data_IF_951427417011
#
_entry.id   IF_951427417011
#
_cell.length_a   1.000
_cell.length_b   1.000
_cell.length_c   1.000
_cell.angle_alpha   90.00
_cell.angle_beta   90.00
_cell.angle_gamma   90.00
#
_symmetry.space_group_name_H-M   'P 1'
#
loop_
_entity.id
_entity.type
_entity.pdbx_description
1 polymer ?
#
# COMPACT_ATOMS: atom_id res chain seq x y z
N UNK A 1 -0.32 0.52 36.16
CA UNK A 1 0.65 0.05 34.36
C UNK A 1 0.73 1.41 33.98
N UNK A 2 2.53 1.40 33.44
CA UNK A 2 2.58 2.40 33.19
C UNK A 2 1.82 2.47 31.36
N UNK A 3 1.92 3.52 30.98
CA UNK A 3 0.83 3.68 29.93
C UNK A 3 2.14 4.47 28.84
N UNK A 4 2.40 3.96 27.15
CA UNK A 4 2.81 4.30 26.63
C UNK A 4 1.94 4.71 25.47
N UNK A 5 3.04 4.85 23.85
CA UNK A 5 2.72 5.99 23.10
C UNK A 5 2.23 4.31 22.08
N UNK A 6 1.18 4.37 21.47
CA UNK A 6 1.25 3.60 20.17
C UNK A 6 1.36 4.51 18.75
N UNK A 7 2.59 4.47 17.90
CA UNK A 7 3.36 5.01 16.80
C UNK A 7 3.12 3.65 16.15
N UNK A 8 2.33 4.60 14.85
CA UNK A 8 1.90 3.86 13.72
C UNK A 8 2.39 4.75 12.74
N UNK A 9 3.38 3.90 11.99
CA UNK A 9 4.33 4.31 10.56
C UNK A 9 3.86 3.92 9.61
N UNK A 10 3.21 4.12 8.47
CA UNK A 10 2.71 4.38 6.93
C UNK A 10 3.12 4.95 5.97
N UNK A 11 2.99 4.15 5.21
CA UNK A 11 3.76 4.11 3.72
C UNK A 11 2.36 4.77 3.22
N UNK A 12 0.87 4.90 3.25
CA UNK A 12 -0.26 4.73 2.96
C UNK A 12 -1.00 6.03 3.81
N UNK A 13 -2.28 6.28 3.42
CA UNK A 13 -3.32 7.10 3.80
C UNK A 13 -3.58 6.20 5.25
N UNK A 14 -3.64 6.81 6.40
CA UNK A 14 -4.33 5.34 7.56
C UNK A 14 -5.68 6.27 7.54
N UNK A 15 -6.43 4.78 6.64
CA UNK A 15 -8.13 4.59 7.07
C UNK A 15 -8.67 4.62 8.48
N UNK A 16 -9.38 5.04 8.88
CA UNK A 16 -10.41 4.88 10.09
C UNK A 16 -10.79 3.75 10.30
N UNK A 17 -11.31 2.58 8.84
CA UNK A 17 -11.43 1.45 9.17
C UNK A 17 -10.22 0.13 9.53
N UNK A 18 -9.26 1.07 9.14
CA UNK A 18 -8.00 -0.16 9.09
C UNK A 18 -7.62 0.36 10.74
N UNK A 19 -7.46 1.13 10.89
CA UNK A 19 -6.85 1.74 12.34
C UNK A 19 -7.77 1.30 13.71
N UNK A 20 -9.12 1.27 13.24
CA UNK A 20 -10.08 0.53 14.48
C UNK A 20 -9.33 -0.96 14.43
N UNK A 21 -9.54 -1.49 13.08
CA UNK A 21 -8.94 -3.21 13.19
C UNK A 21 -7.72 -3.37 13.82
N UNK A 22 -6.75 -2.46 13.68
CA UNK A 22 -5.48 -2.40 14.16
C UNK A 22 -5.30 -2.28 15.87
N UNK A 23 -6.07 -1.94 16.20
CA UNK A 23 -6.58 -1.22 17.97
C UNK A 23 -7.36 -2.21 17.80
N UNK A 24 -8.51 -2.88 17.35
CA UNK A 24 -9.21 -4.24 18.01
C UNK A 24 -8.02 -5.33 18.41
N UNK A 25 -7.37 -5.45 17.59
CA UNK A 25 -6.37 -6.77 17.61
C UNK A 25 -4.77 -6.70 18.16
N UNK A 26 -4.70 -5.05 18.63
CA UNK A 26 -3.98 -4.53 19.93
C UNK A 26 -4.09 -5.00 21.36
N UNK A 27 -5.81 -4.72 21.26
CA UNK A 27 -6.69 -4.71 22.39
C UNK A 27 -6.64 -5.84 22.77
N UNK A 28 -6.83 -6.96 22.07
CA UNK A 28 -6.68 -8.51 22.16
C UNK A 28 -5.18 -8.57 22.38
N UNK A 29 -4.27 -8.48 21.76
CA UNK A 29 -2.76 -9.21 22.11
C UNK A 29 -2.37 -8.51 23.19
N UNK A 30 -2.86 -7.72 23.96
CA UNK A 30 -2.17 -6.94 25.28
C UNK A 30 -3.36 -6.91 25.88
N UNK A 31 -4.24 -7.54 25.99
CA UNK A 31 -5.60 -8.20 26.20
C UNK A 31 -5.93 -6.73 27.68
N UNK A 32 -6.43 -5.63 27.00
CA UNK A 32 -7.21 -4.45 27.39
C UNK A 32 -8.02 -3.84 27.03
N UNK A 33 -9.41 -3.42 27.30
CA UNK A 33 -10.21 -2.91 26.84
C UNK A 33 -9.51 -1.93 26.42
N UNK A 34 -10.86 -1.57 25.24
CA UNK A 34 -10.64 -0.12 24.54
C UNK A 34 -12.31 0.79 24.62
N UNK A 35 -12.45 2.53 24.26
CA UNK A 35 -13.39 2.81 23.53
C UNK A 35 -12.89 3.32 22.42
N UNK A 36 -13.56 3.20 21.33
CA UNK A 36 -12.82 3.77 19.44
C UNK A 36 -13.84 4.05 18.79
N UNK A 37 -15.67 4.31 18.95
CA UNK A 37 -16.41 4.76 18.37
C UNK A 37 -16.76 5.56 17.13
N UNK A 38 -15.55 6.71 17.62
CA UNK A 38 -15.40 7.62 16.44
C UNK A 38 -14.35 7.84 16.83
N UNK A 39 -13.14 7.76 15.88
CA UNK A 39 -12.24 7.99 15.76
C UNK A 39 -11.69 9.74 14.73
N UNK A 40 -11.07 10.56 14.63
CA UNK A 40 -10.43 11.40 14.36
C UNK A 40 -9.08 11.06 14.07
N UNK A 41 -8.96 11.90 12.96
CA UNK A 41 -7.32 12.11 12.76
C UNK A 41 -6.69 13.46 12.37
N UNK A 42 -6.06 13.85 13.47
CA UNK A 42 -5.82 15.29 13.47
C UNK A 42 -4.27 15.78 13.27
N UNK A 43 -4.01 16.85 11.92
CA UNK A 43 -2.90 17.01 11.80
C UNK A 43 -1.94 17.79 12.67
N UNK A 44 -0.89 17.49 13.44
CA UNK A 44 -0.51 18.59 14.44
C UNK A 44 0.46 19.62 14.03
N UNK A 45 0.12 20.47 14.73
CA UNK A 45 0.80 21.75 14.23
C UNK A 45 1.99 22.50 15.23
N UNK A 46 3.03 23.03 14.79
CA UNK A 46 3.95 23.53 16.01
C UNK A 46 3.28 25.02 16.60
N UNK A 47 3.69 25.71 17.28
CA UNK A 47 4.11 26.79 17.72
C UNK A 47 3.83 27.98 16.76
N UNK A 48 4.09 27.48 15.50
CA UNK A 48 4.58 28.44 14.26
C UNK A 48 2.92 28.04 13.61
N UNK A 49 1.99 27.05 13.47
CA UNK A 49 1.07 26.89 13.29
C UNK A 49 1.58 25.86 11.78
N UNK A 50 2.63 25.66 11.92
CA UNK A 50 3.34 24.97 10.45
C UNK A 50 3.03 23.27 11.37
N UNK A 51 2.57 22.65 10.32
CA UNK A 51 2.39 21.01 10.39
C UNK A 51 3.36 20.38 10.61
N UNK A 52 3.93 19.76 11.72
CA UNK A 52 5.00 19.02 12.40
C UNK A 52 5.12 17.34 11.67
N UNK A 53 4.11 17.26 10.60
CA UNK A 53 4.96 15.89 9.90
C UNK A 53 4.33 14.70 10.63
N UNK A 54 3.38 14.95 11.68
CA UNK A 54 2.93 14.12 12.20
C UNK A 54 1.14 14.26 12.76
N UNK A 55 0.39 13.03 12.67
CA UNK A 55 -1.07 12.92 12.94
C UNK A 55 -1.29 12.53 14.22
N UNK A 56 -2.00 12.87 15.08
CA UNK A 56 -2.81 12.49 16.50
C UNK A 56 -3.89 11.50 15.93
N UNK A 57 -4.39 10.73 16.40
CA UNK A 57 -6.08 10.03 16.49
C UNK A 57 -6.21 9.79 17.96
N UNK A 58 -6.98 10.60 17.44
CA UNK A 58 -8.20 10.99 18.53
C UNK A 58 -9.66 9.92 18.70
N UNK A 59 -10.14 10.09 20.53
CA UNK A 59 -11.37 8.86 20.00
C UNK A 59 -10.70 7.85 20.64
N UNK A 60 -9.68 6.86 20.34
CA UNK A 60 -9.13 5.57 21.09
C UNK A 60 -8.79 6.31 22.42
N UNK A 61 -9.45 4.87 23.50
CA UNK A 61 -8.94 5.76 24.64
C UNK A 61 -8.83 3.74 25.29
N UNK A 62 -7.78 3.61 25.73
CA UNK A 62 -7.11 2.61 26.59
C UNK A 62 -6.13 2.89 27.42
N UNK A 63 -6.40 2.24 28.18
CA UNK A 63 -5.25 2.18 29.69
C UNK A 63 -3.88 2.00 29.76
N UNK A 64 -3.42 1.52 28.76
CA UNK A 64 -2.16 0.80 28.44
C UNK A 64 -1.97 2.30 27.49
N UNK A 65 -2.78 2.92 26.74
CA UNK A 65 -2.29 4.01 25.53
C UNK A 65 -2.19 4.97 26.06
N UNK A 66 -1.21 6.12 26.06
CA UNK A 66 -1.16 7.47 26.59
C UNK A 66 -1.57 8.29 25.00
N UNK A 67 -0.93 7.79 23.69
CA UNK A 67 -1.40 8.47 22.57
C UNK A 67 -1.24 8.01 21.84
N UNK A 68 -1.56 8.05 20.37
CA UNK A 68 -1.79 7.09 18.94
C UNK A 68 -1.12 7.97 18.45
N UNK A 69 0.19 7.78 17.83
CA UNK A 69 0.70 9.08 16.90
C UNK A 69 0.87 8.54 15.49
N UNK A 70 0.66 8.87 14.15
CA UNK A 70 0.83 8.64 12.92
C UNK A 70 2.10 9.31 12.41
N UNK A 71 2.69 9.00 11.82
CA UNK A 71 3.89 9.52 10.62
C UNK A 71 3.91 8.99 9.72
N UNK A 72 4.56 9.49 8.33
CA UNK A 72 4.53 8.57 7.17
C UNK A 72 5.78 8.17 7.03
N UNK A 73 6.21 7.19 6.11
CA UNK A 73 7.51 6.71 6.11
C UNK A 73 7.57 5.92 4.62
N UNK A 74 8.87 5.48 4.19
CA UNK A 74 9.04 4.86 2.92
C UNK A 74 10.05 3.94 3.28
N UNK A 75 9.55 3.02 2.32
CA UNK A 75 10.80 1.96 2.23
C UNK A 75 12.11 2.20 1.49
N UNK A 76 13.03 1.62 2.31
CA UNK A 76 14.17 1.16 0.95
C UNK A 76 14.16 0.61 -0.23
N UNK A 77 13.37 -0.40 0.01
CA UNK A 77 12.82 -1.22 -0.76
C UNK A 77 11.08 -2.07 -1.17
N UNK A 78 11.04 -2.92 -0.59
CA UNK A 78 9.85 -3.67 -0.31
C UNK A 78 9.24 -3.41 0.77
N UNK A 79 8.40 -2.50 1.29
CA UNK A 79 7.88 -1.88 2.52
C UNK A 79 6.76 -2.54 2.72
N UNK A 80 6.49 -3.18 4.22
CA UNK A 80 4.88 -2.93 4.93
C UNK A 80 3.60 -2.12 4.64
N UNK A 81 2.52 -1.90 5.01
CA UNK A 81 1.85 -0.87 4.08
C UNK A 81 1.96 0.16 5.83
N UNK A 82 1.94 -0.48 7.24
CA UNK A 82 2.27 0.15 8.55
C UNK A 82 3.12 -0.95 9.57
N UNK A 83 3.76 -0.29 9.91
CA UNK A 83 4.71 -0.49 11.11
C UNK A 83 3.97 -0.31 12.83
N UNK A 84 3.51 -0.91 13.80
CA UNK A 84 3.29 -0.45 14.92
C UNK A 84 4.35 -0.30 16.39
N UNK A 85 4.83 0.23 16.64
CA UNK A 85 5.61 0.71 17.73
C UNK A 85 4.49 1.19 19.22
N UNK A 86 5.34 0.09 20.45
CA UNK A 86 4.64 0.37 21.71
C UNK A 86 6.11 0.87 22.36
N UNK A 87 5.74 2.18 22.53
CA UNK A 87 7.06 3.01 23.32
C UNK A 87 7.09 4.31 23.77
N UNK A 88 7.33 4.81 24.00
CA UNK A 88 7.25 6.49 24.94
C UNK A 88 8.11 7.25 24.14
N UNK A 89 8.94 7.37 23.61
CA UNK A 89 9.76 7.72 22.33
C UNK A 89 9.68 7.58 20.64
N UNK A 90 9.48 8.59 20.01
CA UNK A 90 9.73 8.44 18.71
C UNK A 90 10.39 7.17 18.02
N UNK A 91 9.92 6.15 17.43
CA UNK A 91 10.80 5.33 16.93
C UNK A 91 11.87 5.46 16.00
N UNK A 92 12.97 4.99 16.04
CA UNK A 92 14.57 4.71 15.26
C UNK A 92 14.03 3.59 14.30
N UNK A 93 15.32 3.18 13.41
CA UNK A 93 15.49 2.30 12.77
C UNK A 93 15.43 0.88 13.22
N UNK A 94 16.41 1.22 14.23
CA UNK A 94 16.80 0.06 15.12
C UNK A 94 15.64 -0.50 16.12
N UNK A 95 14.73 0.37 16.41
CA UNK A 95 13.23 -0.43 17.34
C UNK A 95 12.79 -1.40 16.84
N UNK A 96 11.96 -2.18 17.51
CA UNK A 96 11.85 -3.57 16.82
C UNK A 96 10.30 -2.99 17.33
N UNK A 97 9.26 -3.06 16.15
CA UNK A 97 7.72 -2.84 15.92
C UNK A 97 7.44 -4.49 16.62
N UNK A 98 6.05 -3.96 17.56
CA UNK A 98 5.41 -4.96 17.78
C UNK A 98 4.63 -5.66 16.35
N UNK A 99 4.18 -4.87 15.62
CA UNK A 99 3.53 -5.34 14.59
C UNK A 99 4.03 -4.74 12.79
N UNK A 100 3.97 -5.58 12.08
CA UNK A 100 4.28 -5.39 10.52
C UNK A 100 3.29 -5.78 9.41
N UNK A 101 2.46 -5.23 9.02
CA UNK A 101 0.95 -4.91 8.58
C UNK A 101 0.80 -4.73 7.30
N UNK A 102 0.59 -5.35 6.28
CA UNK A 102 0.57 -5.29 4.85
C UNK A 102 -1.11 -5.64 4.64
N UNK A 103 -1.67 -3.99 4.34
CA UNK A 103 -3.21 -3.98 3.85
C UNK A 103 -3.60 -4.62 2.75
N UNK A 104 -4.75 -4.67 2.39
CA UNK A 104 -5.82 -4.82 1.14
C UNK A 104 -7.10 -4.63 0.80
N UNK A 105 -7.80 -3.94 0.47
CA UNK A 105 -8.85 -3.68 0.05
C UNK A 105 -9.51 -5.44 -1.04
N UNK A 106 -8.53 -5.99 -1.80
CA UNK A 106 -8.91 -6.68 -2.75
C UNK A 106 -9.11 -8.26 -2.16
N UNK A 107 -9.67 -8.34 -2.37
CA UNK A 107 -10.20 -10.55 -2.47
C UNK A 107 -10.19 -11.47 -3.57
N UNK A 108 -10.08 -12.34 -3.71
CA UNK A 108 -9.65 -13.43 -4.90
C UNK A 108 -10.09 -13.29 -6.11
N UNK A 109 -11.53 -12.42 -5.76
CA UNK A 109 -12.37 -12.33 -6.81
C UNK A 109 -11.83 -11.34 -7.87
N UNK A 110 -11.00 -10.29 -7.93
CA UNK A 110 -10.95 -9.26 -8.60
C UNK A 110 -8.98 -9.02 -8.73
N UNK A 111 -8.35 -9.92 -8.12
CA UNK A 111 -6.54 -10.09 -8.79
C UNK A 111 -6.35 -11.37 -9.42
N UNK A 112 -7.29 -11.55 -10.50
CA UNK A 112 -6.82 -12.58 -11.53
C UNK A 112 -6.15 -13.99 -10.28
N UNK A 113 -6.65 -14.31 -9.16
CA UNK A 113 -6.18 -15.53 -8.41
C UNK A 113 -4.24 -15.43 -8.38
N UNK A 114 -3.82 -14.09 -8.64
CA UNK A 114 -2.61 -14.38 -8.27
C UNK A 114 -1.47 -13.16 -6.91
N UNK A 115 -2.86 -12.09 -6.92
CA UNK A 115 -2.90 -11.41 -5.68
C UNK A 115 -2.28 -11.17 -4.68
N UNK A 116 -2.09 -12.25 -4.00
CA UNK A 116 -2.10 -12.57 -2.60
C UNK A 116 -0.44 -12.80 -2.88
N UNK A 117 0.49 -13.40 -4.01
CA UNK A 117 1.82 -13.15 -4.22
C UNK A 117 2.21 -11.92 -4.29
N UNK A 118 1.42 -10.99 -5.06
CA UNK A 118 2.36 -10.03 -5.06
C UNK A 118 2.49 -9.02 -4.10
N UNK A 119 1.99 -9.66 -2.95
CA UNK A 119 2.25 -9.10 -1.39
C UNK A 119 3.20 -9.46 -0.12
N UNK A 120 3.76 -11.13 -1.00
CA UNK A 120 4.08 -11.84 -0.13
C UNK A 120 5.49 -11.28 -0.08
N UNK A 121 6.11 -11.29 -1.18
CA UNK A 121 7.42 -10.48 -0.68
C UNK A 121 7.94 -9.47 0.42
N UNK A 122 6.85 -8.98 0.22
CA UNK A 122 6.49 -7.71 1.78
C UNK A 122 7.33 -8.22 3.05
N UNK A 123 6.25 -9.44 3.52
CA UNK A 123 6.85 -10.16 4.63
C UNK A 123 8.21 -11.15 4.32
N UNK A 124 8.69 -11.38 3.02
CA UNK A 124 10.05 -11.92 3.02
C UNK A 124 10.90 -10.80 3.42
N UNK A 125 10.48 -10.17 3.36
CA UNK A 125 11.91 -8.55 3.29
C UNK A 125 11.70 -8.15 4.86
N UNK A 126 10.51 -7.78 5.52
CA UNK A 126 10.69 -7.61 7.02
C UNK A 126 10.56 -8.72 7.86
N UNK A 127 10.68 -9.95 7.57
CA UNK A 127 11.33 -10.81 8.26
C UNK A 127 13.08 -10.80 8.73
N UNK A 128 13.66 -10.34 7.73
CA UNK A 128 15.26 -10.55 7.47
C UNK A 128 15.67 -9.26 9.06
N UNK A 129 15.38 -8.00 8.50
CA UNK A 129 14.96 -6.64 9.16
C UNK A 129 14.90 -6.86 11.19
N UNK A 130 13.56 -7.81 11.18
CA UNK A 130 13.05 -7.70 12.49
C UNK A 130 12.27 -9.21 12.61
N UNK A 131 13.71 -10.29 12.79
CA UNK A 131 13.09 -11.51 12.91
C UNK A 131 11.96 -12.14 13.75
N UNK A 132 11.65 -11.23 14.93
CA UNK A 132 10.66 -11.49 15.97
C UNK A 132 9.39 -10.50 15.41
N UNK A 133 9.47 -9.74 14.97
CA UNK A 133 8.34 -9.23 14.21
C UNK A 133 6.59 -9.80 14.06
N UNK A 134 5.76 -9.54 14.74
CA UNK A 134 4.58 -10.46 14.52
C UNK A 134 3.93 -9.70 13.15
N UNK A 135 3.80 -10.38 11.72
CA UNK A 135 3.36 -10.38 10.67
C UNK A 135 2.20 -10.36 10.72
N UNK A 136 1.71 -9.40 9.89
CA UNK A 136 0.15 -9.50 9.60
C UNK A 136 -0.50 -9.09 8.39
N UNK A 137 -1.60 -9.82 7.66
CA UNK A 137 -1.84 -9.57 6.14
C UNK A 137 -3.24 -9.11 7.04
N UNK A 138 -3.96 -7.94 6.39
CA UNK A 138 -4.77 -7.42 6.73
C UNK A 138 -5.60 -7.23 5.95
N UNK A 139 -7.31 -7.67 5.59
CA UNK A 139 -7.98 -7.33 4.68
C UNK A 139 -8.86 -6.62 5.15
N UNK A 140 -8.77 -5.17 4.49
CA UNK A 140 -9.52 -4.41 4.45
C UNK A 140 -11.05 -4.35 3.42
N UNK A 141 -11.93 -5.64 3.55
CA UNK A 141 -12.65 -5.74 1.93
C UNK A 141 -14.01 -4.78 1.88
N UNK A 142 -13.87 -4.00 1.10
CA UNK A 142 -15.12 -3.01 0.71
C UNK A 142 -16.15 -4.15 -0.01
N UNK A 143 -15.76 -5.36 -0.80
CA UNK A 143 -16.52 -6.41 -1.52
C UNK A 143 -16.81 -7.40 -1.03
N UNK A 144 -17.90 -8.38 -1.30
CA UNK A 144 -18.39 -9.83 -0.51
C UNK A 144 -17.44 -10.54 -0.61
N UNK A 145 -16.72 -11.16 0.44
CA UNK A 145 -15.58 -12.31 0.17
C UNK A 145 -16.18 -13.21 -0.97
N UNK A 146 -15.12 -13.95 -1.61
CA UNK A 146 -14.95 -15.11 -2.68
C UNK A 146 -15.87 -16.57 -2.00
N UNK A 147 -16.92 -17.16 -1.91
CA UNK A 147 -17.27 -17.88 -1.30
C UNK A 147 -16.45 -19.59 -1.81
N UNK A 148 -15.52 -19.71 -2.68
CA UNK A 148 -14.68 -20.74 -3.02
C UNK A 148 -13.31 -20.10 -3.46
N UNK A 149 -12.28 -20.06 -2.56
CA UNK A 149 -11.00 -19.77 -3.27
C UNK A 149 -10.45 -20.59 -4.10
N UNK A 150 -9.25 -19.87 -4.83
CA UNK A 150 -8.77 -20.70 -6.14
C UNK A 150 -8.08 -21.47 -5.16
N UNK A 151 -7.14 -22.56 -5.75
CA UNK A 151 -6.23 -22.92 -5.02
C UNK A 151 -4.79 -22.46 -5.40
N UNK A 152 -4.70 -21.37 -6.12
CA UNK A 152 -3.71 -20.71 -6.07
C UNK A 152 -3.65 -19.65 -4.68
N UNK A 153 -4.84 -19.03 -4.68
CA UNK A 153 -5.28 -18.28 -3.48
C UNK A 153 -4.88 -19.39 -2.05
N UNK A 154 -5.15 -20.74 -1.80
CA UNK A 154 -5.00 -21.44 -1.21
C UNK A 154 -3.79 -21.81 -0.96
N UNK A 155 -2.63 -21.92 -1.93
CA UNK A 155 -1.17 -22.06 -1.81
C UNK A 155 -0.77 -21.17 -0.92
N UNK A 156 -0.97 -19.68 -2.03
CA UNK A 156 -0.12 -18.21 -1.30
C UNK A 156 -0.97 -18.28 0.16
N UNK A 157 -2.45 -18.35 0.71
CA UNK A 157 -2.24 -17.91 2.17
C UNK A 157 -1.59 -19.33 3.14
N UNK A 158 -1.79 -20.93 2.42
CA UNK A 158 -0.75 -21.51 3.44
C UNK A 158 0.46 -21.08 3.37
N UNK A 159 0.99 -20.58 2.33
CA UNK A 159 2.65 -20.42 2.38
C UNK A 159 3.12 -19.20 3.25
N UNK A 160 1.83 -18.28 3.70
CA UNK A 160 1.67 -17.27 4.06
C UNK A 160 2.10 -17.67 5.92
N UNK A 161 0.89 -18.21 6.47
CA UNK A 161 0.16 -18.89 7.65
C UNK A 161 1.78 -19.76 7.77
N UNK A 162 2.15 -20.45 6.93
CA UNK A 162 3.65 -21.36 7.07
C UNK A 162 5.15 -20.43 7.57
N UNK A 163 5.17 -19.23 6.98
CA UNK A 163 6.04 -17.96 7.01
C UNK A 163 5.60 -17.02 8.67
N UNK A 164 4.50 -17.98 9.32
CA UNK A 164 4.17 -17.04 10.77
C UNK A 164 3.35 -15.86 10.14
N UNK A 165 2.28 -15.78 9.19
CA UNK A 165 1.96 -14.26 9.36
C UNK A 165 0.47 -14.75 9.53
N UNK A 166 -0.27 -13.67 10.35
CA UNK A 166 -1.51 -13.61 10.57
C UNK A 166 -1.80 -13.09 9.88
N UNK A 167 -3.52 -13.99 9.27
CA UNK A 167 -4.33 -12.94 8.46
C UNK A 167 -5.27 -12.88 9.35
N UNK A 168 -5.95 -11.31 8.91
CA UNK A 168 -7.24 -10.54 10.05
C UNK A 168 -7.93 -10.01 8.72
N UNK A 169 -9.31 -9.49 8.99
CA UNK A 169 -10.35 -9.33 8.15
C UNK A 169 -11.10 -10.26 6.92
N UNK A 170 -10.46 -11.31 7.18
CA UNK A 170 -11.03 -12.39 6.42
C UNK A 170 -11.61 -13.48 7.26
N UNK A 171 -12.60 -14.22 6.60
CA UNK A 171 -13.24 -15.74 7.20
C UNK A 171 -12.31 -17.19 6.55
N UNK A 172 -11.68 -17.74 7.45
CA UNK A 172 -10.72 -18.46 6.53
C UNK A 172 -11.05 -20.18 7.80
N UNK A 173 -11.89 -20.81 6.37
CA UNK A 173 -11.82 -22.02 6.67
C UNK A 173 -10.28 -22.68 7.29
N UNK A 174 -10.87 -23.16 8.79
CA UNK A 174 -9.42 -23.79 9.53
C UNK A 174 -8.71 -25.02 9.00
N UNK A 175 -9.95 -25.86 8.25
CA UNK A 175 -9.39 -27.37 7.70
C UNK A 175 -8.81 -26.90 6.20
N UNK A 176 -9.63 -26.04 5.84
CA UNK A 176 -8.50 -25.82 4.28
C UNK A 176 -7.20 -24.76 4.65
N UNK A 177 -7.19 -23.99 5.36
CA UNK A 177 -6.06 -23.25 5.52
C UNK A 177 -5.40 -22.93 6.98
N UNK A 178 -4.12 -24.18 6.72
CA UNK A 178 -3.50 -24.44 7.68
C UNK A 178 -2.29 -24.53 7.42
N UNK A 179 -0.67 -24.11 7.82
CA UNK A 179 0.04 -24.03 7.69
C UNK A 179 0.60 -25.72 7.01
N UNK A 180 1.60 -25.84 5.96
CA UNK A 180 2.51 -26.96 5.93
C UNK A 180 3.27 -27.26 7.05
N UNK A 181 3.43 -28.52 6.99
CA UNK A 181 4.12 -29.08 8.20
C UNK A 181 5.55 -29.44 7.45
N UNK A 182 5.85 -29.54 6.25
CA UNK A 182 7.17 -30.08 5.32
C UNK A 182 7.27 -29.89 4.18
N UNK A 183 8.35 -30.16 3.45
CA UNK A 183 8.90 -29.65 2.05
C UNK A 183 8.07 -30.41 1.06
N UNK A 184 7.82 -31.80 1.43
CA UNK A 184 7.16 -32.49 1.03
C UNK A 184 5.89 -32.26 0.64
N UNK A 185 5.22 -31.82 1.64
CA UNK A 185 3.52 -31.56 1.69
C UNK A 185 3.34 -29.73 0.70
N UNK A 186 4.47 -28.90 0.24
CA UNK A 186 4.56 -28.11 -0.22
C UNK A 186 4.62 -29.13 -1.96
N UNK A 187 5.53 -29.68 -2.35
CA UNK A 187 5.28 -30.52 -3.48
C UNK A 187 4.36 -31.07 -3.98
N UNK A 188 3.76 -32.29 -3.06
CA UNK A 188 2.60 -32.68 -3.09
C UNK A 188 1.54 -32.06 -3.47
N UNK A 189 1.08 -31.03 -2.62
CA UNK A 189 0.13 -29.44 -3.43
C UNK A 189 0.40 -29.43 -4.68
N UNK A 190 1.46 -28.54 -4.99
CA UNK A 190 2.15 -27.62 -5.98
C UNK A 190 1.93 -29.24 -7.29
N UNK A 191 2.09 -30.32 -7.18
CA UNK A 191 2.11 -31.02 -8.21
C UNK A 191 0.04 -31.37 -9.07
N UNK A 192 0.02 -31.76 -7.52
CA UNK A 192 -1.42 -31.72 -7.78
C UNK A 192 -2.95 -30.52 -8.14
N UNK A 193 -2.00 -29.19 -8.37
CA UNK A 193 -2.65 -28.06 -8.90
C UNK A 193 -2.55 -28.44 -10.20
N UNK A 194 -3.46 -27.53 -10.91
CA UNK A 194 -3.88 -27.70 -12.34
C UNK A 194 -2.99 -26.86 -13.25
N UNK A 195 -1.88 -27.24 -14.05
CA UNK A 195 -0.93 -26.88 -14.66
C UNK A 195 -1.65 -25.34 -15.24
N UNK A 196 -0.25 -24.42 -15.52
CA UNK A 196 -0.68 -23.29 -16.30
C UNK A 196 -0.84 -23.62 -17.32
N UNK A 197 -1.52 -22.63 -18.29
CA UNK A 197 -2.33 -22.64 -19.34
C UNK A 197 -0.96 -22.98 -20.80
N UNK A 198 -1.31 -23.69 -21.68
CA UNK A 198 0.49 -24.07 -22.73
C UNK A 198 0.53 -22.63 -23.07
N UNK A 199 2.23 -22.72 -23.54
CA UNK A 199 2.89 -21.11 -23.18
C UNK A 199 3.83 -20.95 -22.40
N UNK A 200 3.05 -20.64 -21.11
CA UNK A 200 3.30 -20.42 -19.85
C UNK A 200 4.24 -21.02 -18.74
N UNK A 201 5.40 -20.43 -18.10
CA UNK A 201 6.19 -21.69 -17.23
C UNK A 201 5.56 -21.57 -15.93
N UNK A 202 4.95 -23.43 -15.72
CA UNK A 202 4.69 -23.17 -14.48
C UNK A 202 5.55 -22.74 -13.44
N UNK A 203 4.91 -23.25 -12.03
CA UNK A 203 5.70 -23.24 -10.73
C UNK A 203 5.56 -24.23 -10.15
N UNK A 204 6.93 -25.04 -10.22
CA UNK A 204 7.13 -26.17 -9.66
C UNK A 204 8.44 -26.66 -8.96
N UNK A 205 8.44 -27.56 -8.11
CA UNK A 205 9.49 -27.86 -7.02
C UNK A 205 9.86 -29.10 -7.50
N UNK A 206 11.70 -29.46 -7.67
CA UNK A 206 12.08 -30.57 -7.65
C UNK A 206 12.89 -30.63 -7.14
N UNK A 207 12.84 -32.03 -6.21
CA UNK A 207 13.96 -32.17 -4.42
C UNK A 207 15.07 -33.11 -5.28
N UNK A 208 15.83 -32.92 -4.89
CA UNK A 208 17.08 -33.65 -4.85
C UNK A 208 17.81 -33.90 -3.53
N UNK A 209 19.08 -34.49 -3.67
CA UNK A 209 20.04 -34.62 -2.77
C UNK A 209 20.76 -32.95 -2.44
N UNK A 210 20.67 -32.61 -1.40
CA UNK A 210 21.24 -31.07 -1.30
C UNK A 210 20.67 -30.15 -1.99
N UNK A 211 19.39 -30.44 -2.97
CA UNK A 211 18.95 -29.16 -3.96
C UNK A 211 17.27 -29.44 -4.08
N UNK A 212 17.04 -27.97 -4.27
CA UNK A 212 15.67 -28.05 -4.51
C UNK A 212 15.63 -26.82 -5.57
N UNK A 213 15.19 -27.10 -6.86
CA UNK A 213 14.99 -26.58 -7.75
C UNK A 213 13.42 -26.20 -8.49
N UNK A 214 13.13 -24.56 -8.12
CA UNK A 214 11.91 -23.76 -8.42
C UNK A 214 12.15 -23.33 -9.66
N UNK A 215 11.01 -24.03 -10.91
CA UNK A 215 10.61 -23.39 -12.14
C UNK A 215 9.66 -22.32 -11.91
N UNK A 216 10.13 -20.79 -12.10
CA UNK A 216 9.03 -19.73 -12.41
C UNK A 216 9.79 -18.92 -13.06
N UNK A 217 8.83 -17.78 -14.09
CA UNK A 217 9.34 -16.56 -15.05
C UNK A 217 9.62 -15.66 -14.30
N UNK A 218 10.72 -14.87 -14.50
CA UNK A 218 10.77 -14.10 -13.22
C UNK A 218 11.22 -12.76 -14.78
N UNK A 219 10.97 -13.08 -16.15
CA UNK A 219 11.35 -11.89 -17.16
C UNK A 219 10.08 -11.57 -17.42
N UNK A 220 9.85 -10.03 -17.43
CA UNK A 220 9.07 -9.59 -18.10
C UNK A 220 9.13 -8.61 -18.93
N UNK A 221 8.78 -7.71 -20.01
CA UNK A 221 9.12 -6.24 -20.13
C UNK A 221 10.42 -5.78 -20.25
N UNK A 222 11.55 -7.09 -20.82
CA UNK A 222 12.98 -6.67 -20.80
C UNK A 222 13.79 -6.50 -19.23
N UNK A 223 13.19 -6.92 -18.83
CA UNK A 223 14.11 -7.13 -17.38
C UNK A 223 13.23 -8.28 -16.66
N UNK A 224 13.99 -7.94 -14.80
CA UNK A 224 13.36 -9.21 -13.92
C UNK A 224 12.17 -7.96 -13.19
N UNK A 225 10.96 -8.36 -13.92
CA UNK A 225 9.79 -7.66 -13.70
C UNK A 225 8.39 -8.50 -13.48
N UNK A 226 8.44 -9.61 -13.35
CA UNK A 226 7.11 -10.44 -13.07
C UNK A 226 6.89 -10.66 -11.78
N UNK A 227 6.48 -9.53 -11.36
CA UNK A 227 5.87 -9.11 -10.30
C UNK A 227 5.41 -10.25 -9.19
N UNK A 228 4.19 -11.14 -9.74
CA UNK A 228 3.42 -12.58 -8.68
C UNK A 228 4.28 -13.46 -8.89
N UNK A 229 5.37 -13.66 -9.56
CA UNK A 229 6.18 -14.65 -9.30
C UNK A 229 7.62 -14.33 -8.34
N UNK A 230 7.93 -12.93 -8.77
CA UNK A 230 8.77 -12.71 -7.41
C UNK A 230 8.08 -13.06 -6.35
N UNK A 231 7.24 -12.48 -5.92
CA UNK A 231 6.11 -13.04 -4.88
C UNK A 231 6.26 -14.13 -4.51
N UNK A 232 5.81 -14.92 -5.12
CA UNK A 232 5.69 -16.65 -5.23
C UNK A 232 6.56 -17.57 -5.12
N UNK A 233 7.67 -17.30 -5.54
CA UNK A 233 9.49 -17.51 -5.67
C UNK A 233 10.08 -16.98 -4.44
N UNK A 234 9.59 -15.65 -3.68
CA UNK A 234 10.23 -15.08 -2.55
C UNK A 234 9.80 -16.18 -1.52
N UNK A 235 8.81 -16.38 -1.34
CA UNK A 235 7.74 -16.99 0.14
C UNK A 235 8.18 -18.71 -0.51
N UNK A 236 7.79 -19.12 -1.56
CA UNK A 236 8.15 -20.82 -1.29
C UNK A 236 9.69 -20.75 -1.01
N UNK A 237 10.74 -20.33 -1.34
CA UNK A 237 12.35 -20.32 -1.03
C UNK A 237 12.15 -19.85 0.75
N UNK A 238 11.59 -18.91 0.89
CA UNK A 238 11.59 -18.41 2.43
C UNK A 238 10.67 -19.50 3.23
N UNK A 239 9.95 -20.14 3.04
CA UNK A 239 9.25 -21.02 3.77
C UNK A 239 9.62 -22.05 3.32
N UNK A 240 10.45 -22.12 2.62
CA UNK A 240 11.28 -24.14 2.55
C UNK A 240 12.28 -23.65 3.74
N UNK A 241 12.98 -22.88 4.23
CA UNK A 241 14.07 -22.39 5.13
C UNK A 241 13.65 -22.87 6.45
N UNK A 242 12.29 -21.84 6.66
CA UNK A 242 11.75 -21.98 7.61
C UNK A 242 11.22 -23.69 7.87
N UNK A 243 10.80 -24.56 7.19
CA UNK A 243 10.42 -25.71 7.21
C UNK A 243 11.99 -26.70 7.29
N UNK A 244 13.14 -25.68 7.28
CA UNK A 244 14.24 -26.72 7.90
C UNK A 244 15.43 -27.25 6.48
N UNK A 245 14.50 -26.70 5.23
CA UNK A 245 15.60 -26.84 4.32
C UNK A 245 16.65 -25.83 4.59
N UNK A 246 18.16 -26.70 4.61
CA UNK A 246 19.51 -26.07 4.63
C UNK A 246 20.20 -26.37 3.19
N UNK A 247 19.60 -27.34 1.94
CA UNK A 247 20.44 -27.36 0.76
C UNK A 247 20.35 -26.28 0.07
N UNK A 248 21.04 -25.96 -1.43
CA UNK A 248 20.53 -25.34 -2.05
C UNK A 248 18.94 -24.70 -2.51
N UNK A 249 18.58 -23.59 -3.07
CA UNK A 249 17.78 -23.73 -3.76
C UNK A 249 17.68 -22.79 -5.02
N UNK A 250 17.44 -22.98 -5.87
CA UNK A 250 17.50 -22.59 -7.36
C UNK A 250 16.60 -22.03 -8.15
N UNK A 251 16.21 -20.87 -8.80
CA UNK A 251 15.62 -21.03 -9.21
C UNK A 251 15.63 -20.83 -10.97
N UNK A 252 14.39 -22.14 -11.96
CA UNK A 252 15.19 -22.51 -12.75
C UNK A 252 14.18 -22.00 -14.25
N UNK A 253 14.16 -21.92 -15.23
CA UNK A 253 13.30 -21.78 -15.64
C UNK A 253 12.84 -19.89 -16.09
N UNK A 254 13.69 -18.69 -15.66
CA UNK A 254 13.47 -17.85 -15.36
C UNK A 254 12.92 -16.96 -16.58
N UNK A 255 13.98 -17.15 -17.70
CA UNK A 255 14.16 -16.44 -18.85
C UNK A 255 14.98 -14.96 -18.51
N UNK A 256 15.85 -15.33 -17.41
CA UNK A 256 16.74 -13.57 -17.48
C UNK A 256 17.97 -13.84 -17.79
N UNK A 257 18.65 -12.63 -18.43
CA UNK A 257 20.07 -12.96 -19.09
C UNK A 257 20.99 -12.34 -17.84
N UNK A 258 21.93 -12.08 -17.75
CA UNK A 258 22.68 -11.55 -16.81
C UNK A 258 22.82 -10.29 -16.72
N UNK A 259 22.49 -9.34 -17.97
CA UNK A 259 22.11 -8.05 -18.01
C UNK A 259 20.77 -7.69 -17.23
N UNK A 260 20.14 -8.17 -17.18
CA UNK A 260 18.81 -8.47 -16.31
C UNK A 260 19.26 -8.72 -14.95
N UNK A 261 19.64 -9.12 -14.18
CA UNK A 261 19.72 -8.67 -12.93
C UNK A 261 21.50 -7.50 -12.29
N UNK A 262 20.43 -7.19 -11.74
CA UNK A 262 21.38 -5.63 -10.98
C UNK A 262 21.60 -5.81 -9.56
N UNK A 263 22.01 -4.95 -9.13
CA UNK A 263 22.14 -4.83 -7.26
C UNK A 263 20.97 -4.34 -7.00
N UNK A 264 20.25 -3.86 -7.50
CA UNK A 264 19.02 -2.83 -6.82
C UNK A 264 17.69 -4.10 -7.23
N UNK A 265 17.88 -4.87 -7.62
CA UNK A 265 16.73 -5.86 -8.28
C UNK A 265 16.08 -6.33 -6.75
N UNK A 266 14.69 -6.09 -6.41
CA UNK A 266 14.05 -6.38 -5.21
C UNK A 266 14.23 -7.84 -5.43
N UNK A 267 13.62 -9.18 -6.52
CA UNK A 267 14.24 -10.18 -5.95
C UNK A 267 15.88 -10.71 -5.75
N UNK A 268 16.91 -9.60 -6.51
CA UNK A 268 18.21 -10.21 -6.14
C UNK A 268 18.26 -9.55 -4.71
N UNK A 269 18.35 -8.55 -4.02
CA UNK A 269 18.09 -8.67 -2.55
C UNK A 269 17.53 -9.59 -2.03
N UNK A 270 16.09 -10.37 -2.21
CA UNK A 270 15.64 -11.51 -1.41
C UNK A 270 16.46 -12.62 -1.84
N UNK A 271 17.32 -12.82 -3.38
CA UNK A 271 18.12 -14.21 -3.64
C UNK A 271 19.32 -14.06 -2.18
N UNK A 272 19.94 -12.85 -2.25
CA UNK A 272 21.20 -12.43 -1.21
C UNK A 272 20.62 -12.77 0.32
N UNK A 273 19.28 -12.49 0.75
CA UNK A 273 19.06 -12.35 2.28
C UNK A 273 18.78 -14.01 2.38
N UNK A 274 18.07 -15.02 1.36
CA UNK A 274 17.27 -16.48 1.80
C UNK A 274 18.02 -17.37 0.91
N UNK A 275 19.48 -17.09 0.41
CA UNK A 275 20.49 -17.62 -0.31
C UNK A 275 19.82 -18.48 -1.30
N UNK A 276 19.28 -17.78 -2.12
CA UNK A 276 18.72 -18.28 -3.29
C UNK A 276 19.41 -17.96 -4.66
N UNK A 277 19.84 -18.91 -5.30
CA UNK A 277 20.42 -19.18 -6.61
C UNK A 277 19.67 -19.11 -8.08
N UNK A 278 20.25 -18.70 -9.06
CA UNK A 278 19.52 -18.28 -10.93
C UNK A 278 19.80 -19.35 -11.49
N UNK A 279 19.30 -20.01 -12.12
CA UNK A 279 20.19 -20.84 -13.02
C UNK A 279 20.73 -20.53 -14.32
N UNK A 280 21.83 -20.17 -14.66
CA UNK A 280 22.75 -19.96 -15.46
C UNK A 280 23.19 -18.32 -15.60
N UNK A 281 22.78 -17.78 -14.21
CA UNK A 281 22.88 -16.56 -13.94
C UNK A 281 23.57 -15.85 -12.72
N UNK A 282 24.49 -15.28 -12.46
CA UNK A 282 25.36 -14.73 -11.06
C UNK A 282 24.61 -14.02 -10.47
N UNK A 283 24.04 -14.19 -9.25
CA UNK A 283 23.06 -13.50 -8.55
C UNK A 283 23.91 -12.48 -8.02
N UNK A 284 24.34 -11.12 -7.92
CA UNK A 284 25.20 -10.22 -8.00
C UNK A 284 24.77 -9.63 -6.38
N UNK A 285 25.74 -9.55 -5.93
CA UNK A 285 26.47 -8.76 -4.30
C UNK A 285 25.23 -7.63 -4.14
N UNK A 286 23.73 -8.26 -3.40
CA UNK A 286 22.63 -6.94 -3.61
C UNK A 286 23.66 -5.67 -2.90
N UNK A 287 22.60 -4.70 -3.18
CA UNK A 287 23.13 -3.21 -2.46
C UNK A 287 21.66 -3.36 -1.66
N UNK A 288 22.04 -3.67 -0.12
CA UNK A 288 20.65 -4.09 0.95
C UNK A 288 21.22 -2.77 2.03
N UNK A 289 20.05 -1.70 1.89
CA UNK A 289 20.11 -0.89 2.94
C UNK A 289 20.30 -1.41 4.25
N UNK A 290 20.93 -1.20 5.33
CA UNK A 290 20.95 -1.54 6.96
C UNK A 290 19.70 -1.22 7.85
N UNK A 291 18.90 -0.36 6.82
CA UNK A 291 17.56 0.00 7.30
C UNK A 291 16.58 -0.37 6.97
N UNK A 292 14.98 -1.02 7.18
CA UNK A 292 14.08 -1.15 6.25
C UNK A 292 13.29 0.46 5.64
N UNK A 293 13.47 1.17 6.59
CA UNK A 293 12.28 2.27 6.55
C UNK A 293 12.95 4.01 6.71
N UNK A 294 12.60 4.79 6.46
CA UNK A 294 13.18 5.67 6.86
C UNK A 294 11.79 6.84 6.58
N UNK A 295 11.75 7.74 7.63
CA UNK A 295 10.76 9.14 7.69
C UNK A 295 10.69 9.79 6.09
N UNK A 296 9.25 9.74 5.70
CA UNK A 296 9.04 10.63 3.88
C UNK A 296 9.51 12.16 4.09
N UNK A 297 10.32 12.46 4.05
CA UNK A 297 10.56 13.77 3.87
C UNK A 297 10.56 14.72 2.06
N UNK A 298 10.08 13.55 1.44
CA UNK A 298 9.99 14.25 0.05
C UNK A 298 9.15 13.10 -0.83
N UNK A 299 7.98 12.40 -0.40
CA UNK A 299 6.81 12.04 -0.83
C UNK A 299 6.34 12.99 -1.67
N UNK A 300 5.41 12.81 -2.64
CA UNK A 300 4.30 14.03 -3.01
C UNK A 300 3.12 13.55 -2.61
N UNK A 301 2.72 12.36 -2.62
CA UNK A 301 1.43 11.89 -1.30
C UNK A 301 1.84 12.55 -0.55
N UNK A 302 2.21 13.34 0.76
CA UNK A 302 2.80 13.76 1.62
C UNK A 302 1.78 15.16 1.45
N UNK A 303 1.23 15.75 0.20
CA UNK A 303 0.47 16.73 0.25
C UNK A 303 -0.93 16.47 0.10
N UNK A 304 -1.14 15.47 -0.71
CA UNK A 304 -2.35 14.71 -0.68
C UNK A 304 -2.80 14.36 -0.11
N UNK A 305 -2.12 13.44 1.01
CA UNK A 305 -2.31 12.83 1.94
C UNK A 305 -2.98 14.08 3.37
N UNK A 306 -2.14 14.68 3.52
CA UNK A 306 -2.43 15.90 4.26
C UNK A 306 -4.24 16.39 3.68
N UNK A 307 -3.98 16.94 2.61
CA UNK A 307 -5.50 17.18 1.83
C UNK A 307 -6.54 16.53 2.02
N UNK A 308 -6.83 15.34 2.33
CA UNK A 308 -7.42 14.41 2.29
C UNK A 308 -7.59 14.23 4.13
N UNK A 309 -7.09 14.02 4.71
CA UNK A 309 -7.07 14.09 6.06
C UNK A 309 -7.37 15.58 6.87
N UNK A 310 -7.26 16.50 5.90
CA UNK A 310 -8.06 17.92 6.65
C UNK A 310 -9.22 17.58 6.02
N UNK A 311 -9.72 17.39 5.45
CA UNK A 311 -11.03 17.51 4.55
C UNK A 311 -11.63 16.37 5.35
N UNK A 312 -11.86 15.67 5.86
CA UNK A 312 -12.46 14.10 5.77
C UNK A 312 -12.47 14.32 7.68
N UNK A 313 -11.58 15.29 8.11
CA UNK A 313 -11.21 15.49 9.75
C UNK A 313 -12.14 16.98 10.49
N UNK A 314 -12.09 18.15 9.29
CA UNK A 314 -12.56 19.00 9.54
C UNK A 314 -13.72 19.82 8.44
N UNK A 315 -13.51 19.07 7.93
CA UNK A 315 -15.02 19.87 7.18
C UNK A 315 -16.22 18.53 6.80
N UNK A 316 -17.14 18.87 6.20
CA UNK A 316 -18.69 17.91 5.78
C UNK A 316 -17.99 17.46 4.37
N UNK A 317 -16.98 17.51 3.62
CA UNK A 317 -16.57 16.87 2.18
C UNK A 317 -15.67 15.54 2.61
N UNK A 318 -15.73 15.08 1.48
CA UNK A 318 -15.47 13.40 1.95
C UNK A 318 -14.78 12.77 0.45
N UNK A 319 -13.96 12.11 0.43
CA UNK A 319 -13.46 11.06 -0.51
C UNK A 319 -14.34 10.33 -0.94
N UNK A 320 -14.17 10.33 -2.29
CA UNK A 320 -15.03 9.50 -3.42
C UNK A 320 -13.83 8.55 -4.16
N UNK A 321 -12.65 8.90 -4.03
CA UNK A 321 -11.91 8.10 -5.24
C UNK A 321 -10.85 8.65 -4.48
N UNK A 322 -9.93 7.70 -3.83
CA UNK A 322 -7.88 7.54 -3.61
C UNK A 322 -7.23 6.86 -4.44
N UNK A 323 -5.80 7.49 -5.04
CA UNK A 323 -5.18 6.72 -5.53
C UNK A 323 -3.87 7.30 -5.27
N UNK A 324 -3.65 8.03 -4.01
CA UNK A 324 -2.41 8.44 -3.51
C UNK A 324 -0.86 7.61 -4.36
N UNK A 325 0.58 8.66 -4.94
CA UNK A 325 1.34 8.14 -5.31
C UNK A 325 1.66 6.97 -4.73
N UNK A 326 2.10 5.85 -5.01
CA UNK A 326 2.71 4.63 -4.62
C UNK A 326 1.45 3.83 -3.91
N UNK A 327 0.40 4.17 -3.58
CA UNK A 327 -0.26 3.89 -3.14
C UNK A 327 -1.75 2.45 -3.99
N UNK A 328 -2.21 1.33 -2.87
CA UNK A 328 -3.03 0.65 -3.48
C UNK A 328 -4.24 1.34 -4.17
N UNK A 329 -4.94 1.34 -5.51
CA UNK A 329 -6.01 2.51 -6.39
C UNK A 329 -6.90 2.28 -6.03
N UNK A 330 -7.94 3.07 -5.03
CA UNK A 330 -9.16 3.12 -4.71
C UNK A 330 -10.22 2.51 -5.72
N UNK A 331 -11.37 2.64 -5.07
CA UNK A 331 -12.94 2.52 -5.45
C UNK A 331 -13.20 3.75 -5.73
N UNK A 332 -13.87 3.80 -6.59
CA UNK A 332 -14.86 4.90 -7.42
C UNK A 332 -16.05 4.76 -6.49
N UNK A 333 -16.40 5.58 -5.28
CA UNK A 333 -17.83 5.62 -4.44
C UNK A 333 -19.04 6.67 -5.02
N UNK A 334 -20.06 5.70 -5.13
CA UNK A 334 -21.16 6.17 -5.90
C UNK A 334 -21.78 7.26 -4.65
N UNK A 335 -22.86 8.03 -4.98
CA UNK A 335 -23.71 9.01 -3.86
C UNK A 335 -24.22 7.46 -3.19
N UNK A 336 -24.95 6.59 -3.55
CA UNK A 336 -25.36 5.31 -2.10
C UNK A 336 -24.32 4.47 -1.67
N UNK A 337 -23.27 4.89 -1.50
CA UNK A 337 -21.93 4.32 -0.86
C UNK A 337 -21.48 3.03 -1.61
N UNK A 338 -21.99 3.07 -3.26
CA UNK A 338 -21.75 1.48 -3.43
C UNK A 338 -20.37 1.77 -4.29
N UNK A 339 -19.02 0.82 -3.99
CA UNK A 339 -17.92 0.46 -4.16
C UNK A 339 -17.98 0.23 -6.38
N UNK A 340 -17.18 1.04 -6.67
CA UNK A 340 -17.06 0.94 -8.25
C UNK A 340 -15.35 0.62 -8.84
N UNK A 341 -15.26 -0.23 -9.14
CA UNK A 341 -13.98 -0.59 -9.88
C UNK A 341 -13.99 0.36 -11.13
N UNK A 342 -12.55 1.25 -10.94
CA UNK A 342 -12.35 1.94 -12.03
C UNK A 342 -11.82 1.22 -13.53
N UNK A 343 -12.26 1.47 -14.72
CA UNK A 343 -11.87 0.67 -15.99
C UNK A 343 -10.83 1.59 -16.55
N UNK A 344 -10.13 0.54 -17.13
CA UNK A 344 -8.64 0.50 -17.71
C UNK A 344 -8.75 1.69 -19.03
N UNK A 345 -10.07 1.37 -19.72
CA UNK A 345 -9.87 1.86 -21.20
C UNK A 345 -11.19 2.43 -21.36
N UNK A 346 -11.49 3.70 -21.82
CA UNK A 346 -12.70 3.90 -22.39
C UNK A 346 -13.12 3.25 -23.23
N UNK A 347 -12.48 2.77 -24.36
CA UNK A 347 -12.95 1.70 -25.64
C UNK A 347 -11.82 0.90 -25.17
N UNK A 348 -11.91 -0.31 -24.84
CA UNK A 348 -10.79 -1.67 -24.94
C UNK A 348 -10.73 -2.12 -26.17
N UNK A 349 -11.45 -1.90 -27.55
CA UNK A 349 -11.10 -2.86 -28.42
C UNK A 349 -10.43 -1.36 -29.52
N UNK A 350 -10.70 -0.22 -29.25
CA UNK A 350 -10.02 0.47 -29.65
C UNK A 350 -8.25 1.11 -29.76
N UNK A 351 -8.34 0.69 -28.30
CA UNK A 351 -7.32 0.41 -27.55
C UNK A 351 -5.99 -0.92 -28.14
N UNK A 352 -7.13 -1.55 -28.08
CA UNK A 352 -5.94 -2.77 -28.68
C UNK A 352 -5.59 -2.83 -30.17
N UNK A 353 -6.25 -2.22 -31.03
CA UNK A 353 -6.41 -2.04 -32.59
C UNK A 353 -5.19 -0.78 -32.70
N UNK A 354 -5.08 0.09 -31.85
CA UNK A 354 -3.73 0.81 -31.32
C UNK A 354 -3.70 2.30 -30.60
N UNK A 355 -5.06 2.74 -30.58
CA UNK A 355 -5.29 3.94 -30.08
C UNK A 355 -5.12 4.11 -28.91
N UNK A 356 -4.12 4.76 -28.26
CA UNK A 356 -3.44 4.75 -27.10
C UNK A 356 -3.98 6.20 -26.03
N UNK A 357 -4.82 6.84 -26.78
CA UNK A 357 -5.75 8.07 -26.12
C UNK A 357 -6.74 7.19 -25.45
N UNK A 358 -7.48 6.27 -25.70
CA UNK A 358 -8.67 5.24 -24.92
C UNK A 358 -8.23 4.78 -23.27
N UNK A 359 -6.82 4.89 -22.67
CA UNK A 359 -6.34 5.05 -21.75
C UNK A 359 -7.56 6.11 -20.53
N UNK A 360 -7.88 5.36 -19.80
CA UNK A 360 -8.56 6.44 -18.58
C UNK A 360 -7.16 7.06 -17.59
N UNK A 361 -6.85 7.91 -18.06
CA UNK A 361 -6.39 8.88 -17.02
C UNK A 361 -6.50 9.04 -14.96
N UNK A 362 -6.64 8.35 -14.28
CA UNK A 362 -6.90 8.19 -12.75
C UNK A 362 -6.32 9.42 -11.90
N UNK A 363 -7.17 10.09 -11.63
CA UNK A 363 -6.74 11.36 -10.93
C UNK A 363 -5.48 10.59 -9.20
N UNK A 364 -4.88 11.39 -8.77
CA UNK A 364 -4.57 11.13 -7.20
C UNK A 364 -5.85 11.24 -6.20
N UNK A 365 -6.40 11.96 -5.77
CA UNK A 365 -7.56 12.25 -5.33
C UNK A 365 -9.10 12.89 -5.70
N UNK A 366 -10.21 12.22 -5.44
CA UNK A 366 -11.47 12.93 -5.45
C UNK A 366 -12.19 13.43 -4.56
N UNK A 367 -12.21 14.55 -4.56
CA UNK A 367 -13.48 14.91 -3.30
C UNK A 367 -14.78 15.34 -3.88
N UNK A 368 -15.91 15.60 -2.61
CA UNK A 368 -17.00 16.18 -2.91
C UNK A 368 -16.88 17.20 -2.30
N UNK A 369 -17.33 18.33 -2.01
CA UNK A 369 -17.40 19.63 -1.72
C UNK A 369 -19.39 19.72 -1.94
N UNK A 370 -19.75 19.46 -0.69
CA UNK A 370 -21.31 19.51 -0.35
C UNK A 370 -22.02 20.72 -0.27
N UNK A 371 -20.89 21.85 0.01
CA UNK A 371 -21.70 23.38 0.43
C UNK A 371 -21.74 23.92 -0.82
N UNK A 372 -20.32 24.13 -1.94
CA UNK A 372 -20.15 24.52 -3.07
C UNK A 372 -20.83 23.43 -4.38
N UNK A 373 -21.54 22.38 -4.11
CA UNK A 373 -22.07 21.28 -5.11
C UNK A 373 -20.55 21.32 -6.09
N UNK A 374 -19.41 20.99 -5.71
CA UNK A 374 -18.38 20.67 -6.71
C UNK A 374 -17.39 19.30 -6.12
N UNK A 375 -17.25 19.04 -7.65
CA UNK A 375 -16.31 17.72 -7.37
C UNK A 375 -15.08 17.93 -7.79
N UNK A 376 -14.08 17.87 -6.89
CA UNK A 376 -12.74 18.44 -7.30
C UNK A 376 -11.85 17.45 -6.92
N UNK A 377 -11.14 17.38 -8.24
CA UNK A 377 -10.47 15.84 -8.95
C UNK A 377 -9.14 16.69 -8.95
N UNK A 378 -8.29 16.24 -8.27
CA UNK A 378 -6.69 16.37 -7.32
C UNK A 378 -5.52 15.60 -8.28
N UNK A 379 -4.60 16.57 -8.41
CA UNK A 379 -3.44 16.50 -9.08
C UNK A 379 -2.25 16.11 -7.90
N UNK A 380 -1.90 15.52 -7.54
CA UNK A 380 -0.43 15.50 -6.74
C UNK A 380 0.86 15.46 -7.41
N UNK A 381 1.36 16.44 -6.87
CA UNK A 381 2.56 16.40 -7.17
C UNK A 381 4.52 16.96 -6.94
N UNK A 382 5.52 17.02 -6.09
CA UNK A 382 6.57 17.63 -5.96
C UNK A 382 6.57 18.89 -6.70
N UNK A 383 6.72 19.90 -5.81
CA UNK A 383 6.80 21.42 -6.40
C UNK A 383 7.50 21.42 -7.56
N UNK A 384 8.77 20.84 -7.74
CA UNK A 384 9.86 21.10 -8.83
C UNK A 384 8.86 20.36 -10.23
N UNK A 385 7.62 19.82 -9.91
CA UNK A 385 6.99 19.17 -11.18
C UNK A 385 5.88 19.81 -11.56
N UNK A 386 5.97 21.14 -10.74
CA UNK A 386 4.22 21.68 -10.44
C UNK A 386 3.40 21.79 -11.93
N UNK A 387 4.45 22.20 -13.41
CA UNK A 387 3.88 22.45 -14.82
C UNK A 387 3.19 21.59 -15.16
N UNK A 388 4.21 19.88 -14.87
CA UNK A 388 3.46 18.44 -15.45
C UNK A 388 2.11 18.33 -15.08
N UNK A 389 2.03 18.40 -13.43
CA UNK A 389 1.00 18.46 -13.02
C UNK A 389 -0.25 19.43 -13.57
N UNK A 390 0.18 20.81 -13.93
CA UNK A 390 -1.45 21.61 -14.40
C UNK A 390 -1.48 21.12 -15.95
N UNK A 391 -0.45 20.33 -16.66
CA UNK A 391 -0.94 19.76 -18.14
C UNK A 391 -1.27 18.61 -18.05
N UNK A 392 -1.28 17.67 -16.97
CA UNK A 392 -1.86 16.61 -16.66
C UNK A 392 -3.17 16.48 -16.40
N UNK A 393 -3.75 17.89 -15.91
CA UNK A 393 -5.56 18.21 -15.50
C UNK A 393 -6.17 18.01 -16.62
N UNK A 394 -5.39 18.05 -18.13
CA UNK A 394 -6.15 18.48 -19.06
C UNK A 394 -6.56 16.84 -19.80
N UNK A 395 -5.95 15.51 -18.77
CA UNK A 395 -5.90 14.74 -19.36
C UNK A 395 -7.54 13.66 -18.53
N UNK A 396 -8.18 14.27 -17.61
CA UNK A 396 -8.92 13.96 -16.81
C UNK A 396 -10.69 13.73 -17.49
N UNK A 397 -10.24 13.69 -18.54
CA UNK A 397 -12.38 14.17 -19.36
C UNK A 397 -13.09 12.94 -19.89
N UNK A 398 -11.90 12.21 -19.59
CA UNK A 398 -12.84 10.69 -19.70
C UNK A 398 -12.83 10.05 -18.41
N UNK A 399 -12.22 10.58 -17.65
CA UNK A 399 -13.19 10.35 -15.91
C UNK A 399 -13.73 11.14 -15.38
N UNK A 400 -14.01 12.17 -15.91
CA UNK A 400 -14.91 13.06 -15.29
C UNK A 400 -16.26 12.74 -16.35
N UNK A 401 -16.34 12.17 -17.54
CA UNK A 401 -17.41 11.64 -18.67
C UNK A 401 -18.10 10.03 -17.80
N UNK A 402 -17.39 9.65 -17.66
CA UNK A 402 -17.85 7.93 -17.33
C UNK A 402 -18.20 8.01 -15.72
N UNK A 403 -17.16 8.77 -15.13
CA UNK A 403 -17.78 8.53 -13.36
C UNK A 403 -18.36 10.11 -12.81
N UNK A 404 -18.14 11.40 -13.07
CA UNK A 404 -18.06 12.62 -12.30
C UNK A 404 -19.36 12.81 -12.84
N UNK A 405 -19.54 13.08 -14.41
CA UNK A 405 -21.14 13.68 -14.76
C UNK A 405 -22.22 12.60 -14.87
N UNK A 406 -21.76 11.24 -14.86
CA UNK A 406 -22.48 10.26 -14.45
C UNK A 406 -23.32 9.93 -13.62
N UNK A 407 -22.46 10.05 -12.33
CA UNK A 407 -22.60 9.53 -10.60
C UNK A 407 -23.15 10.91 -9.77
N UNK A 408 -22.67 11.60 -10.18
CA UNK A 408 -22.72 13.14 -9.55
C UNK A 408 -23.23 14.50 -10.65
N UNK A 409 -23.84 14.42 -11.12
CA UNK A 409 -24.12 14.68 -12.05
C UNK A 409 -24.49 16.38 -11.73
N UNK A 410 -24.95 16.76 -10.76
CA UNK A 410 -25.63 18.08 -9.87
C UNK A 410 -24.00 18.93 -9.75
N UNK A 411 -22.94 18.32 -9.34
CA UNK A 411 -21.59 18.54 -8.73
C UNK A 411 -20.79 19.25 -9.71
N UNK A 412 -20.34 20.43 -10.35
CA UNK A 412 -19.46 20.99 -11.23
C UNK A 412 -18.45 20.38 -10.86
N UNK A 413 -17.57 20.33 -11.73
CA UNK A 413 -16.09 19.63 -12.03
C UNK A 413 -15.44 20.67 -11.21
N UNK A 414 -14.63 20.64 -10.92
CA UNK A 414 -13.10 21.46 -10.62
C UNK A 414 -11.64 20.58 -10.28
N UNK A 415 -11.18 21.19 -11.42
CA UNK A 415 -9.66 20.06 -11.13
C UNK A 415 -8.47 21.08 -10.72
N UNK A 416 -7.43 20.67 -10.00
CA UNK A 416 -6.67 21.10 -9.29
C UNK A 416 -5.49 20.47 -9.12
N UNK A 417 -4.10 21.04 -9.01
CA UNK A 417 -3.21 20.56 -8.42
C UNK A 417 -2.67 20.72 -6.60
N UNK A 418 -2.29 19.93 -6.05
CA UNK A 418 -1.68 19.78 -4.71
C UNK A 418 0.00 19.30 -4.85
N UNK A 419 0.71 20.49 -4.26
CA UNK A 419 2.09 20.26 -4.10
C UNK A 419 2.34 19.91 -3.07
N UNK A 420 3.73 19.35 -3.12
CA UNK A 420 4.65 18.96 -1.71
C UNK A 420 6.02 19.58 -1.74
N UNK A 421 6.41 20.02 -0.94
CA UNK A 421 8.37 20.51 -1.29
C UNK A 421 8.31 22.11 -1.29
N UNK A 422 9.67 22.54 -1.58
CA UNK A 422 10.18 23.81 -2.08
C UNK A 422 9.87 24.35 -0.10
N UNK A 423 10.47 25.67 -0.41
CA UNK A 423 10.41 26.15 0.94
C UNK A 423 9.60 28.02 0.27
N UNK A 424 8.97 27.40 -0.69
CA UNK A 424 7.78 28.87 -1.01
C UNK A 424 6.79 29.00 -0.01
N UNK A 425 6.22 30.18 -0.24
CA UNK A 425 5.19 30.42 0.99
C UNK A 425 3.91 31.24 -0.30
N UNK A 426 3.93 31.61 -1.21
CA UNK A 426 2.82 31.68 -2.17
C UNK A 426 3.31 30.86 -3.52
N UNK A 427 1.82 30.88 -4.25
CA UNK A 427 1.46 30.19 -5.15
C UNK A 427 1.07 31.38 -6.15
N UNK A 428 1.13 31.25 -7.12
CA UNK A 428 0.45 32.48 -8.39
C UNK A 428 -0.26 31.74 -9.63
N UNK A 429 -0.25 30.29 -9.46
CA UNK A 429 -0.59 29.79 -10.78
C UNK A 429 -2.01 29.31 -10.51
N UNK A 430 -2.77 29.55 -10.90
CA UNK A 430 -4.17 29.56 -10.74
C UNK A 430 -4.75 28.12 -10.45
N UNK A 431 -4.54 27.06 -11.46
CA UNK A 431 -4.75 25.31 -10.74
C UNK A 431 -3.73 24.89 -9.71
N UNK A 432 -3.43 25.47 -9.57
CA UNK A 432 -2.57 25.29 -7.90
C UNK A 432 -3.80 25.16 -6.70
N UNK A 433 -4.15 24.93 -5.73
CA UNK A 433 -5.19 24.87 -4.82
C UNK A 433 -4.39 24.81 -3.70
N UNK A 434 -3.17 24.06 -3.66
CA UNK A 434 -2.30 23.79 -1.94
C UNK A 434 -1.43 23.34 -2.45
N UNK A 435 -0.24 23.81 -1.53
CA UNK A 435 1.00 23.47 -1.48
C UNK A 435 1.20 23.07 -0.04
N UNK A 436 1.76 21.91 0.23
CA UNK A 436 2.41 21.93 1.75
C UNK A 436 3.72 22.11 1.74
N UNK A 437 4.43 22.56 2.19
CA UNK A 437 6.55 22.99 1.64
C UNK A 437 6.82 22.31 3.00
N UNK A 438 8.02 22.23 2.28
CA UNK A 438 9.36 21.33 3.35
C UNK A 438 9.29 22.00 4.86
N UNK A 439 8.40 22.56 4.95
CA UNK A 439 8.43 23.07 6.75
C UNK A 439 7.37 23.28 7.45
N UNK A 440 6.48 22.74 6.51
CA UNK A 440 4.85 22.14 7.16
C UNK A 440 4.19 23.40 6.72
N UNK A 441 4.70 24.48 6.49
CA UNK A 441 3.58 25.77 6.11
C UNK A 441 2.28 25.26 4.89
N UNK A 442 1.11 25.60 5.65
CA UNK A 442 0.07 25.54 4.87
C UNK A 442 -0.18 26.59 3.97
N UNK A 443 0.03 26.78 2.46
CA UNK A 443 0.07 27.56 1.16
C UNK A 443 -1.55 27.33 0.62
N UNK A 444 -2.08 28.19 0.66
CA UNK A 444 -3.34 28.17 -0.27
C UNK A 444 -3.21 29.09 -1.76
N UNK A 445 -3.50 28.10 -2.71
CA UNK A 445 -3.56 28.87 -4.02
C UNK A 445 -4.56 30.20 -3.87
N UNK A 446 -4.14 31.40 -5.27
CA UNK A 446 -5.25 32.01 -5.57
C UNK A 446 -6.34 31.73 -5.88
N UNK A 447 -6.54 30.52 -6.70
CA UNK A 447 -8.19 29.87 -6.77
C UNK A 447 -7.86 28.68 -5.89
N UNK A 448 -7.62 28.36 -4.81
CA UNK A 448 -7.46 26.91 -4.33
C UNK A 448 -9.77 27.08 -3.82
N UNK A 449 -9.73 25.79 -4.04
CA UNK A 449 -11.05 25.61 -3.66
C UNK A 449 -11.54 25.90 -2.44
N UNK A 450 -12.94 25.98 -2.20
CA UNK A 450 -13.24 26.75 -0.78
C UNK A 450 -13.47 25.78 0.04
N UNK A 451 -13.31 24.44 0.14
CA UNK A 451 -13.17 23.33 0.49
C UNK A 451 -11.99 23.18 1.30
N UNK A 452 -10.68 23.47 0.69
CA UNK A 452 -9.59 23.61 1.22
C UNK A 452 -9.29 24.81 2.24
N UNK A 453 -9.88 25.96 1.71
CA UNK A 453 -9.80 26.99 2.90
C UNK A 453 -10.74 26.53 3.46
N UNK A 454 -12.24 26.32 3.53
CA UNK A 454 -12.72 25.66 5.24
C UNK A 454 -11.78 24.65 5.90
N UNK A 455 -11.74 23.43 5.31
CA UNK A 455 -10.90 22.49 5.38
C UNK A 455 -9.54 23.40 6.69
N UNK A 456 -8.46 24.07 6.07
CA UNK A 456 -7.76 24.70 6.52
C UNK A 456 -7.83 25.59 7.86
N UNK A 457 -8.95 26.27 7.95
CA UNK A 457 -9.52 27.37 8.80
C UNK A 457 -9.47 26.89 10.14
N UNK A 458 -10.67 25.81 9.70
CA UNK A 458 -11.41 24.77 10.66
C UNK A 458 -9.87 24.06 11.33
N UNK A 459 -9.18 23.36 10.93
CA UNK A 459 -7.57 23.05 11.64
C UNK A 459 -7.28 24.00 12.51
N UNK A 460 -6.56 25.20 11.34
CA UNK A 460 -6.18 26.26 12.56
C UNK A 460 -6.83 26.59 13.64
N UNK A 461 -8.20 26.51 13.21
CA UNK A 461 -8.79 27.33 14.33
C UNK A 461 -9.66 26.30 15.40
N UNK A 462 -8.87 24.99 15.96
CA UNK A 462 -8.96 23.67 16.55
C UNK A 462 -7.60 24.01 17.21
N UNK A 463 -6.79 24.98 16.70
CA UNK A 463 -5.67 25.00 17.70
C UNK A 463 -5.01 26.03 18.07
N UNK A 464 -5.76 27.41 18.22
CA UNK A 464 -6.08 28.47 18.75
C UNK A 464 -6.94 27.79 19.77
#
# INVERSE_FOLDING_TARGET
MKAHNLWILTEERPKIEVLKMIFRYFAQDHQCGFFGDTLRIIPVLNDRHEFAFEYEVVGFHCAKVNRVILKTVSGYSSFVDFLVFYQDTQPVETDAPIYAIEETKTDDKESRNTGVFQRCTKFVFIRHYYPSVKMIMLYALQIEQKKEPTQTYILGTRLLLTFGVEILGKNLDKQLFKPFQSVDEIISFKQNMRKAPGGNVPIMLYKTDGKISISGRLYKSGGLSHDPNIGALSILSAVLRVLGWTGRIEIIRHGLLQSHVGVNNKFVQVANMWGIELENVVVPRANISPYYWKYDMEGEKLGTIFIHIVVENFTEGYSIFENHAGCEKGYFIKPDGTPVALAKYSDRQKYKEGDKSQIIYIPDLVLIDIVENESITIEGKKYKNKDQGIKELDNYDSFDELYLRRYYPQYKIVRTVVLYGSQEEKISEIKVGFLLNQNGKLVLGIAAPSLFCRAIRNLLDYWN
#
